data_IF_944259980152
#
_entry.id   IF_944259980152
#
_cell.length_a   1.000
_cell.length_b   1.000
_cell.length_c   1.000
_cell.angle_alpha   90.00
_cell.angle_beta   90.00
_cell.angle_gamma   90.00
#
_symmetry.space_group_name_H-M   'P 1'
#
loop_
_entity.id
_entity.type
_entity.pdbx_description
1 polymer ?
#
# COMPACT_ATOMS: atom_id res chain seq x y z
N UNK A 1 -29.96 27.10 -29.18
CA UNK A 1 -28.28 26.85 -28.71
C UNK A 1 -27.73 27.56 -27.85
N UNK A 2 -28.05 29.07 -27.15
CA UNK A 2 -27.34 29.99 -26.20
C UNK A 2 -27.54 29.17 -25.14
N UNK A 3 -28.73 28.13 -24.44
CA UNK A 3 -28.94 27.64 -23.12
C UNK A 3 -27.60 26.37 -23.15
N UNK A 4 -27.67 25.71 -24.44
CA UNK A 4 -26.33 24.65 -24.43
C UNK A 4 -25.34 24.82 -23.90
N UNK A 5 -24.99 26.11 -25.07
CA UNK A 5 -23.36 26.65 -24.72
C UNK A 5 -23.35 27.26 -22.88
N UNK A 6 -24.14 27.84 -22.42
CA UNK A 6 -24.05 27.94 -20.66
C UNK A 6 -24.27 27.11 -20.39
N UNK A 7 -24.57 25.88 -20.42
CA UNK A 7 -24.51 24.45 -19.40
C UNK A 7 -23.26 23.89 -20.28
N UNK A 8 -22.61 24.21 -20.76
CA UNK A 8 -21.39 23.54 -20.90
C UNK A 8 -20.56 24.14 -20.45
N UNK A 9 -20.39 25.74 -20.58
CA UNK A 9 -19.38 26.40 -19.36
C UNK A 9 -19.40 26.36 -17.94
N UNK A 10 -20.37 26.01 -17.51
CA UNK A 10 -20.94 25.64 -16.22
C UNK A 10 -20.33 24.10 -15.73
N UNK A 11 -20.52 23.01 -16.58
CA UNK A 11 -20.04 21.78 -16.08
C UNK A 11 -18.85 21.98 -16.35
N UNK A 12 -17.64 23.08 -17.22
CA UNK A 12 -16.39 22.79 -17.29
C UNK A 12 -15.91 23.43 -16.39
N UNK A 13 -16.59 24.80 -15.77
CA UNK A 13 -16.10 25.83 -14.40
C UNK A 13 -15.97 25.10 -13.30
N UNK A 14 -17.33 23.79 -13.22
CA UNK A 14 -17.54 23.10 -12.06
C UNK A 14 -16.41 22.09 -12.01
N UNK A 15 -15.88 21.47 -13.00
CA UNK A 15 -14.59 20.28 -13.63
C UNK A 15 -13.42 20.85 -13.17
N UNK A 16 -12.97 21.65 -13.35
CA UNK A 16 -11.92 22.97 -13.58
C UNK A 16 -11.80 22.94 -11.86
N UNK A 17 -13.18 23.51 -11.11
CA UNK A 17 -12.46 23.89 -9.81
C UNK A 17 -12.48 22.68 -8.80
N UNK A 18 -13.22 21.33 -9.45
CA UNK A 18 -13.56 20.30 -8.71
C UNK A 18 -11.92 20.24 -8.80
N UNK A 19 -11.09 19.68 -10.39
CA UNK A 19 -9.55 19.42 -10.08
C UNK A 19 -8.68 19.78 -9.76
N UNK A 20 -9.18 21.59 -9.85
CA UNK A 20 -8.21 22.16 -8.70
C UNK A 20 -7.94 22.33 -7.75
N UNK A 21 -8.98 22.09 -6.66
CA UNK A 21 -9.56 22.37 -5.16
C UNK A 21 -9.59 21.21 -4.64
N UNK A 22 -10.03 19.68 -5.12
CA UNK A 22 -10.49 18.64 -4.53
C UNK A 22 -9.76 17.61 -5.13
N UNK A 23 -9.00 17.71 -6.02
CA UNK A 23 -8.45 16.43 -6.41
C UNK A 23 -6.69 16.18 -5.81
N UNK A 24 -6.90 15.20 -5.11
CA UNK A 24 -5.48 15.00 -4.64
C UNK A 24 -4.88 14.73 -5.20
N UNK A 25 -3.32 16.22 -5.30
CA UNK A 25 -1.72 16.13 -6.39
C UNK A 25 -1.92 14.45 -6.72
N UNK A 26 -1.97 14.13 -7.99
CA UNK A 26 -1.37 12.35 -8.83
C UNK A 26 0.04 12.67 -7.75
N UNK A 27 0.14 11.46 -7.25
CA UNK A 27 0.99 10.84 -6.21
C UNK A 27 2.51 10.48 -7.37
N UNK A 28 3.11 11.59 -6.60
CA UNK A 28 5.01 11.61 -7.72
C UNK A 28 5.22 10.14 -7.75
N UNK A 29 5.45 9.21 -7.09
CA UNK A 29 6.10 8.38 -7.31
C UNK A 29 4.82 7.00 -7.60
N UNK A 30 5.48 6.09 -8.31
CA UNK A 30 4.44 4.73 -8.22
C UNK A 30 5.41 3.67 -8.51
N UNK A 31 5.30 2.66 -7.47
CA UNK A 31 5.88 1.05 -7.61
C UNK A 31 6.02 0.67 -8.99
N UNK A 32 5.23 0.67 -10.25
CA UNK A 32 4.98 0.64 -11.22
C UNK A 32 5.79 1.34 -12.19
N UNK A 33 6.38 2.27 -12.08
CA UNK A 33 7.16 3.27 -12.64
C UNK A 33 8.91 3.46 -12.25
N UNK A 34 8.89 2.71 -11.05
CA UNK A 34 10.28 2.56 -10.49
C UNK A 34 11.62 2.75 -11.51
N UNK A 35 11.73 1.78 -11.93
CA UNK A 35 12.90 1.60 -13.40
C UNK A 35 12.67 2.94 -13.74
N UNK A 36 11.52 3.85 -14.08
CA UNK A 36 12.16 5.34 -14.57
C UNK A 36 12.26 6.33 -13.77
N UNK A 37 11.53 6.12 -13.13
CA UNK A 37 11.77 7.14 -11.54
C UNK A 37 12.05 6.70 -10.24
N UNK A 38 13.08 6.37 -9.57
CA UNK A 38 13.63 5.99 -8.53
C UNK A 38 13.06 6.47 -7.52
N UNK A 39 12.55 5.43 -6.39
CA UNK A 39 11.79 5.83 -5.10
C UNK A 39 12.46 6.57 -4.25
N UNK A 40 12.45 7.48 -3.40
CA UNK A 40 13.02 7.87 -2.45
C UNK A 40 12.52 6.94 -0.88
N UNK A 41 13.79 6.43 0.03
CA UNK A 41 13.39 5.07 1.08
C UNK A 41 11.81 5.79 1.55
N UNK A 42 11.61 6.86 1.91
CA UNK A 42 10.20 7.17 2.82
C UNK A 42 9.07 6.91 1.85
N UNK A 43 9.15 7.48 0.58
CA UNK A 43 7.92 7.18 -0.28
C UNK A 43 7.87 5.78 -0.73
N UNK A 44 9.03 4.81 -0.75
CA UNK A 44 9.09 3.38 -1.23
C UNK A 44 7.98 2.92 -0.27
N UNK A 45 8.14 2.80 1.30
CA UNK A 45 7.49 2.73 2.38
C UNK A 45 6.02 3.04 2.51
N UNK A 46 6.00 4.53 2.19
CA UNK A 46 4.62 4.72 1.81
C UNK A 46 3.90 3.98 0.77
N UNK A 47 4.41 3.75 -0.18
CA UNK A 47 3.62 3.42 -1.38
C UNK A 47 3.33 1.30 -1.11
N UNK A 48 4.23 0.95 -0.33
CA UNK A 48 4.10 -0.22 0.39
C UNK A 48 3.31 -0.45 1.24
N UNK A 49 3.10 0.77 2.14
CA UNK A 49 1.43 0.40 2.97
C UNK A 49 0.54 0.64 2.08
N UNK A 50 0.61 1.22 0.93
CA UNK A 50 -0.68 1.35 0.92
C UNK A 50 -1.19 0.43 -0.24
N UNK A 51 0.01 -0.37 -0.63
CA UNK A 51 -0.59 -1.64 -1.24
C UNK A 51 -0.99 -3.14 -0.22
N UNK A 52 -0.55 -2.43 0.99
CA UNK A 52 -1.08 -3.35 1.81
C UNK A 52 -2.37 -3.14 2.39
N UNK A 53 -2.66 -1.96 2.04
CA UNK A 53 -4.11 -2.17 2.06
C UNK A 53 -5.13 -3.12 1.81
N UNK A 54 -4.79 -2.78 0.14
CA UNK A 54 -4.82 -3.83 -1.17
C UNK A 54 -5.38 -5.23 -0.44
N UNK A 55 -4.06 -5.40 -0.49
CA UNK A 55 -3.69 -6.78 0.44
C UNK A 55 -4.62 -7.14 1.58
N UNK A 56 -5.16 -6.23 2.27
CA UNK A 56 -6.35 -6.31 3.32
C UNK A 56 -7.94 -6.43 2.80
N UNK A 57 -7.88 -6.48 1.39
CA UNK A 57 -9.18 -6.88 0.80
C UNK A 57 -9.28 -8.16 1.07
N UNK A 58 -10.95 -8.49 1.15
CA UNK A 58 -11.22 -9.97 1.17
C UNK A 58 -10.30 -11.04 0.26
N UNK A 59 -9.57 -11.99 -0.06
CA UNK A 59 -9.76 -12.98 -0.93
C UNK A 59 -8.31 -12.51 -1.42
N UNK A 60 -7.47 -11.67 -0.54
CA UNK A 60 -6.29 -11.41 -1.20
C UNK A 60 -4.89 -11.82 -0.03
N UNK A 61 -5.28 -11.86 1.27
CA UNK A 61 -3.87 -12.02 1.84
C UNK A 61 -4.07 -12.94 3.54
N UNK A 62 -5.37 -13.77 3.45
CA UNK A 62 -5.57 -15.17 4.67
C UNK A 62 -5.91 -13.48 5.69
N UNK A 63 -5.92 -12.22 5.41
CA UNK A 63 -6.12 -10.73 6.55
C UNK A 63 -7.99 -11.02 6.65
N UNK A 64 -8.87 -11.97 6.15
CA UNK A 64 -10.51 -12.18 6.64
C UNK A 64 -10.39 -12.59 7.49
N UNK A 65 -9.71 -13.77 8.95
CA UNK A 65 -9.77 -13.15 10.18
C UNK A 65 -10.11 -12.14 10.72
N UNK A 66 -9.27 -11.01 10.28
CA UNK A 66 -9.38 -10.02 11.25
C UNK A 66 -10.49 -8.81 10.30
N UNK A 67 -10.78 -9.18 9.56
CA UNK A 67 -11.48 -8.01 8.53
C UNK A 67 -10.92 -7.18 8.39
N UNK A 68 -11.31 -6.29 6.66
CA UNK A 68 -10.49 -5.59 6.45
C UNK A 68 -9.84 -3.95 6.81
N UNK A 69 -11.38 -3.58 7.54
CA UNK A 69 -10.71 -2.25 8.92
C UNK A 69 -9.88 -2.81 9.72
N UNK A 70 -9.98 -3.88 10.40
CA UNK A 70 -8.74 -4.02 11.27
C UNK A 70 -7.63 -4.37 10.91
N UNK A 71 -7.61 -5.08 9.65
CA UNK A 71 -6.26 -5.01 8.71
C UNK A 71 -5.49 -4.12 8.59
N UNK A 72 -6.46 -2.94 8.30
CA UNK A 72 -5.92 -1.68 7.97
C UNK A 72 -5.09 -1.21 9.04
N UNK A 73 -6.54 -1.50 10.25
CA UNK A 73 -5.43 -0.41 11.00
C UNK A 73 -4.17 -0.90 11.76
N UNK A 74 -4.18 -2.39 12.03
CA UNK A 74 -3.11 -2.87 12.04
C UNK A 74 -1.93 -2.49 11.37
N UNK A 75 -2.21 -2.48 10.29
CA UNK A 75 -0.81 -1.67 8.86
C UNK A 75 -0.49 -0.88 9.30
N UNK A 76 -1.70 0.26 9.94
CA UNK A 76 -1.11 1.75 10.02
C UNK A 76 -0.40 1.66 11.52
N UNK A 77 -0.59 0.97 12.44
CA UNK A 77 -0.27 0.65 14.07
C UNK A 77 1.37 0.21 13.91
N UNK A 78 1.44 -0.64 12.77
CA UNK A 78 2.54 -1.60 12.47
C UNK A 78 3.74 -0.75 11.67
N UNK A 79 3.25 0.30 10.43
CA UNK A 79 4.61 0.98 9.36
C UNK A 79 5.63 1.26 10.25
N UNK A 80 5.17 2.38 10.91
CA UNK A 80 6.80 2.94 11.82
C UNK A 80 7.64 2.21 12.50
N UNK A 81 7.24 0.88 12.32
CA UNK A 81 8.36 -0.06 13.30
C UNK A 81 8.64 -1.06 12.21
N UNK A 82 7.88 -1.85 10.90
CA UNK A 82 8.16 -2.34 9.68
C UNK A 82 9.27 -1.56 9.23
N UNK A 83 8.80 -0.06 8.78
CA UNK A 83 9.89 0.80 8.55
C UNK A 83 11.24 0.54 8.95
N UNK A 84 11.45 1.01 10.41
CA UNK A 84 12.25 0.87 11.11
C UNK A 84 13.19 -0.13 11.07
N UNK A 85 12.74 -1.63 10.91
CA UNK A 85 13.26 -2.62 10.95
C UNK A 85 13.63 -2.59 9.36
N UNK A 86 12.86 -2.82 8.47
CA UNK A 86 12.91 -3.13 7.07
C UNK A 86 14.04 -2.43 6.17
N UNK A 87 13.83 -0.33 6.77
CA UNK A 87 14.51 0.03 6.51
C UNK A 87 16.04 0.63 6.79
N UNK A 88 16.10 -0.15 7.89
CA UNK A 88 17.90 0.18 8.37
C UNK A 88 18.32 -0.29 7.36
N UNK A 89 18.59 -1.29 6.65
CA UNK A 89 19.75 -1.61 5.81
C UNK A 89 19.29 -0.85 4.05
N UNK A 90 18.24 -0.39 3.99
CA UNK A 90 17.89 0.34 2.80
C UNK A 90 18.43 1.85 2.37
N UNK A 91 18.70 1.36 0.69
CA UNK A 91 19.28 2.87 0.34
C UNK A 91 18.59 4.08 0.37
N UNK A 92 18.83 4.87 0.26
CA UNK A 92 18.15 5.94 0.37
C UNK A 92 16.83 6.28 -0.76
N UNK A 93 17.08 5.82 -1.80
CA UNK A 93 16.44 5.64 -3.26
C UNK A 93 16.47 3.91 -3.41
N UNK A 94 15.36 3.79 -3.79
CA UNK A 94 15.05 2.21 -4.22
C UNK A 94 14.90 2.67 -6.46
N UNK A 95 15.94 1.69 -6.86
CA UNK A 95 16.19 1.99 -8.09
C UNK A 95 15.36 1.12 -9.06
N UNK A 96 15.19 -0.11 -8.71
CA UNK A 96 14.58 -0.81 -9.44
C UNK A 96 13.85 -2.29 -8.74
N UNK A 97 12.84 -2.77 -9.84
CA UNK A 97 11.82 -3.48 -9.28
C UNK A 97 12.79 -4.71 -8.36
N UNK A 98 14.01 -5.34 -8.96
CA UNK A 98 14.36 -6.60 -7.75
C UNK A 98 14.96 -5.93 -6.76
N UNK A 99 15.22 -4.13 -6.32
CA UNK A 99 15.63 -4.21 -5.46
C UNK A 99 14.11 -3.36 -4.41
N UNK A 100 13.09 -3.14 -4.84
CA UNK A 100 11.52 -2.80 -4.63
C UNK A 100 11.21 -4.40 -3.74
N UNK A 101 11.15 -5.41 -4.46
CA UNK A 101 11.11 -6.61 -3.91
C UNK A 101 11.90 -7.50 -2.81
N UNK A 102 12.89 -7.13 -2.79
CA UNK A 102 14.17 -6.98 -1.47
C UNK A 102 13.60 -6.68 -0.82
N UNK A 103 13.36 -5.38 -0.73
CA UNK A 103 12.97 -4.36 1.13
C UNK A 103 11.70 -4.29 1.20
N UNK A 104 11.03 -4.79 -0.16
CA UNK A 104 9.15 -4.56 -0.03
C UNK A 104 9.05 -5.71 0.95
N UNK A 105 9.40 -7.22 0.66
CA UNK A 105 8.96 -8.42 1.81
C UNK A 105 9.13 -8.44 2.86
N UNK A 106 10.63 -7.99 3.21
CA UNK A 106 10.58 -7.80 4.78
C UNK A 106 9.37 -6.86 5.44
N UNK A 107 9.38 -6.06 4.70
CA UNK A 107 8.12 -5.12 5.39
C UNK A 107 6.84 -5.39 5.44
N UNK A 108 6.62 -6.30 4.18
CA UNK A 108 4.83 -6.65 4.09
C UNK A 108 4.89 -8.64 5.18
N UNK A 109 6.17 -8.75 5.35
CA UNK A 109 5.86 -9.72 6.34
C UNK A 109 5.59 -9.30 7.98
N UNK A 110 5.96 -8.09 7.76
CA UNK A 110 6.19 -7.29 9.27
C UNK A 110 4.76 -6.61 9.77
N UNK A 111 4.19 -6.11 8.74
CA UNK A 111 2.99 -5.28 8.32
C UNK A 111 1.91 -5.35 8.15
N UNK A 112 1.68 -6.87 7.39
CA UNK A 112 0.36 -7.69 7.67
C UNK A 112 0.02 -8.51 8.51
N UNK A 113 -0.75 -8.76 9.02
CA UNK A 113 -1.43 -9.66 10.27
C UNK A 113 -1.17 -11.39 9.25
N UNK A 114 -0.50 -12.05 10.80
CA UNK A 114 -0.75 -13.46 10.39
C UNK A 114 -1.61 -13.56 9.66
N UNK A 115 -1.81 -14.87 8.82
CA UNK A 115 -2.67 -15.62 7.68
C UNK A 115 -3.59 -16.30 8.86
N UNK A 116 -4.85 -16.64 8.62
CA UNK A 116 -5.90 -17.21 8.66
C UNK A 116 -5.30 -18.92 9.11
N UNK A 117 -4.34 -18.86 7.82
CA UNK A 117 -3.47 -20.63 8.10
C UNK A 117 -3.11 -21.08 7.07
N UNK A 118 -2.34 -21.68 7.26
CA UNK A 118 -0.49 -22.20 6.96
C UNK A 118 -0.77 -23.71 6.61
N UNK A 119 -0.51 -23.54 5.54
CA UNK A 119 -0.13 -25.34 5.23
C UNK A 119 -1.63 -26.22 5.27
N UNK A 120 -2.63 -25.73 5.60
CA UNK A 120 -3.64 -26.18 6.28
C UNK A 120 -3.88 -26.26 7.66
N UNK A 121 -2.99 -26.00 8.66
CA UNK A 121 -2.84 -25.68 9.73
C UNK A 121 -3.36 -24.36 9.89
N UNK A 122 -4.51 -24.16 10.70
CA UNK A 122 -5.21 -23.05 11.49
C UNK A 122 -4.49 -21.73 12.31
N UNK A 123 -3.56 -20.71 11.82
CA UNK A 123 -2.96 -20.10 12.74
C UNK A 123 -3.81 -19.02 13.83
N UNK A 124 -3.14 -19.28 14.89
CA UNK A 124 -4.40 -18.37 15.81
C UNK A 124 -3.37 -17.15 16.61
N UNK A 125 -2.05 -17.47 16.03
CA UNK A 125 -1.11 -16.14 16.50
C UNK A 125 -0.03 -16.09 15.46
N UNK A 126 1.16 -14.63 15.46
CA UNK A 126 1.78 -14.15 14.94
C UNK A 126 3.21 -15.41 15.14
N UNK A 127 2.81 -15.95 16.49
CA UNK A 127 4.09 -16.89 16.64
C UNK A 127 3.98 -18.49 15.74
N UNK A 128 2.45 -18.87 15.42
CA UNK A 128 2.04 -19.94 14.72
C UNK A 128 2.54 -19.97 13.75
N UNK A 129 2.02 -18.51 13.22
CA UNK A 129 2.64 -18.38 11.36
C UNK A 129 3.83 -18.55 11.50
N UNK A 130 5.27 -18.23 12.13
CA UNK A 130 6.77 -18.22 11.75
C UNK A 130 6.68 -19.77 12.03
N UNK A 131 5.91 -20.53 12.78
CA UNK A 131 5.69 -22.03 13.02
C UNK A 131 5.49 -22.84 11.88
N UNK A 132 4.52 -22.00 11.27
CA UNK A 132 3.68 -23.06 10.15
C UNK A 132 3.60 -22.75 8.68
N UNK A 133 4.08 -20.95 8.30
CA UNK A 133 4.21 -21.00 7.29
C UNK A 133 5.55 -20.65 6.87
N UNK A 134 5.94 -21.59 5.90
CA UNK A 134 7.34 -21.64 5.15
C UNK A 134 7.95 -19.77 4.45
N UNK A 135 8.64 -19.39 4.68
CA UNK A 135 9.14 -18.12 4.20
C UNK A 135 8.86 -18.06 2.51
#
# INVERSE_FOLDING_TARGET
MQRLLLLIVLVAAAAFAYLHWFAAPAPRYSLAAIERQPVPRAEFFALWREAAYDLCAPGRSGSERVGAAACRAHVERAHERCVARAGAGAPATIADQAESRRWARPYLDCVLPAPAACGGVPVRSDEDARRHCPP
#
